data_IF_672121336821
#
_entry.id   IF_672121336821
#
_cell.length_a   1.000
_cell.length_b   1.000
_cell.length_c   1.000
_cell.angle_alpha   90.00
_cell.angle_beta   90.00
_cell.angle_gamma   90.00
#
_symmetry.space_group_name_H-M   'P 1'
#
loop_
_entity.id
_entity.type
_entity.pdbx_description
1 polymer ?
#
# COMPACT_ATOMS: atom_id res chain seq x y z
N UNK A 1 -6.92 -7.04 -20.73
CA UNK A 1 -6.17 -7.19 -19.33
C UNK A 1 -5.58 -8.50 -19.97
N UNK A 2 -4.33 -8.28 -19.88
CA UNK A 2 -3.02 -9.42 -19.95
C UNK A 2 -2.71 -10.10 -18.58
N UNK A 3 -3.15 -11.23 -18.21
CA UNK A 3 -2.69 -11.41 -16.95
C UNK A 3 -1.01 -11.74 -16.69
N UNK A 4 -0.08 -11.73 -16.19
CA UNK A 4 1.24 -12.15 -16.56
C UNK A 4 1.47 -12.44 -15.68
N UNK A 5 2.52 -13.46 -15.26
CA UNK A 5 2.95 -14.12 -14.41
C UNK A 5 4.27 -13.52 -14.02
N UNK A 6 4.76 -13.03 -13.20
CA UNK A 6 5.75 -12.27 -12.60
C UNK A 6 6.75 -13.43 -11.68
N UNK A 7 6.32 -14.43 -11.48
CA UNK A 7 6.83 -15.65 -10.61
C UNK A 7 8.13 -16.22 -11.79
N UNK A 8 9.18 -16.90 -11.23
CA UNK A 8 10.28 -17.35 -11.86
C UNK A 8 9.66 -18.87 -12.64
N UNK A 9 10.18 -18.92 -13.91
CA UNK A 9 9.85 -20.32 -14.06
C UNK A 9 10.45 -21.59 -13.48
N UNK A 10 10.20 -22.45 -13.39
CA UNK A 10 10.92 -23.42 -12.53
C UNK A 10 10.86 -23.83 -11.43
N UNK A 11 9.74 -22.93 -10.43
CA UNK A 11 10.04 -23.45 -8.62
C UNK A 11 9.35 -24.57 -9.04
N UNK A 12 9.53 -25.49 -7.67
CA UNK A 12 9.29 -26.58 -7.40
C UNK A 12 7.77 -26.41 -5.73
N UNK A 13 7.30 -27.57 -5.79
CA UNK A 13 6.10 -27.50 -4.76
C UNK A 13 6.73 -26.85 -3.62
N UNK A 14 8.06 -27.22 -3.15
CA UNK A 14 8.83 -27.23 -2.08
C UNK A 14 8.87 -24.72 -1.71
N UNK A 15 9.53 -25.26 -3.22
CA UNK A 15 9.71 -23.70 -3.20
C UNK A 15 8.87 -22.67 -2.66
N UNK A 16 7.21 -23.52 -3.21
CA UNK A 16 5.68 -22.79 -2.92
C UNK A 16 5.43 -22.79 -1.44
N UNK A 17 5.91 -23.85 -0.89
CA UNK A 17 5.36 -24.07 0.49
C UNK A 17 5.78 -23.03 1.38
N UNK A 18 4.98 -21.91 1.74
CA UNK A 18 5.54 -21.05 2.75
C UNK A 18 5.36 -19.59 2.03
N UNK A 19 5.73 -19.76 0.51
CA UNK A 19 5.80 -18.60 -0.15
C UNK A 19 3.99 -18.26 -0.78
N UNK A 20 2.60 -18.29 0.01
CA UNK A 20 1.59 -18.55 -0.51
C UNK A 20 1.67 -16.95 -0.62
N UNK A 21 1.70 -15.94 0.42
CA UNK A 21 1.71 -14.22 0.20
C UNK A 21 2.06 -13.88 -1.39
N UNK A 22 3.34 -14.54 -1.36
CA UNK A 22 3.98 -14.23 -3.28
C UNK A 22 3.14 -14.43 -4.42
N UNK A 23 1.79 -15.04 -4.18
CA UNK A 23 0.82 -15.44 -5.33
C UNK A 23 -0.36 -14.74 -5.17
N UNK A 24 -0.42 -13.42 -4.42
CA UNK A 24 -1.53 -12.38 -3.96
C UNK A 24 -1.93 -11.55 -5.34
N UNK A 25 -3.28 -11.31 -5.80
CA UNK A 25 -3.26 -10.29 -7.04
C UNK A 25 -3.17 -9.71 -6.71
N UNK A 26 -2.34 -8.41 -7.52
CA UNK A 26 -1.59 -7.07 -7.68
C UNK A 26 -2.86 -6.33 -8.43
N UNK A 27 -3.30 -5.46 -8.02
CA UNK A 27 -3.93 -4.50 -9.04
C UNK A 27 -3.34 -3.28 -9.11
N UNK A 28 -3.41 -2.44 -9.80
CA UNK A 28 -2.83 -1.16 -10.20
C UNK A 28 -4.35 -0.51 -10.95
N UNK A 29 -4.68 1.09 -10.35
CA UNK A 29 -6.06 1.26 -10.91
C UNK A 29 -5.38 2.53 -11.27
N UNK A 30 -5.63 3.11 -12.48
CA UNK A 30 -5.60 4.67 -13.24
C UNK A 30 -6.46 5.58 -13.48
N UNK A 31 -6.37 6.66 -13.32
CA UNK A 31 -7.93 7.34 -13.93
C UNK A 31 -7.25 8.96 -14.10
N UNK A 32 -7.39 8.97 -15.19
CA UNK A 32 -6.10 10.19 -15.50
C UNK A 32 -4.54 10.38 -15.26
N UNK A 33 -4.18 11.12 -14.34
CA UNK A 33 -2.74 11.26 -13.95
C UNK A 33 -2.49 10.31 -12.30
N UNK A 34 -3.95 10.16 -12.13
CA UNK A 34 -3.54 9.34 -11.11
C UNK A 34 -3.85 7.49 -10.79
N UNK A 35 -2.69 7.20 -10.37
CA UNK A 35 -2.78 6.05 -9.74
C UNK A 35 -2.96 5.14 -8.55
N UNK A 36 -3.30 4.20 -8.22
CA UNK A 36 -3.44 3.66 -7.10
C UNK A 36 -3.35 2.25 -7.41
N UNK A 37 -2.16 1.51 -6.22
CA UNK A 37 -1.53 0.09 -6.36
C UNK A 37 -1.95 -0.51 -5.07
N UNK A 38 -2.57 -2.16 -5.12
CA UNK A 38 -2.74 -2.47 -4.00
C UNK A 38 -2.31 -4.15 -4.55
N UNK A 39 -1.80 -4.73 -4.00
CA UNK A 39 -1.07 -6.13 -4.23
C UNK A 39 -0.92 -7.42 -3.03
N UNK A 40 -1.85 -7.29 -2.24
CA UNK A 40 -2.27 -8.09 -1.24
C UNK A 40 -0.96 -8.26 -0.10
N UNK A 41 -0.49 -9.37 0.24
CA UNK A 41 0.48 -10.18 1.05
C UNK A 41 1.51 -10.13 0.15
N UNK A 42 1.89 -9.60 -1.06
CA UNK A 42 3.36 -9.78 -1.53
C UNK A 42 4.47 -9.49 -0.70
N UNK A 43 5.39 -9.45 -1.08
CA UNK A 43 6.77 -9.00 -0.05
C UNK A 43 7.72 -9.01 -0.75
N UNK A 44 8.94 -8.55 -0.39
CA UNK A 44 10.44 -8.94 -0.55
C UNK A 44 11.07 -10.38 -0.13
N UNK A 45 10.45 -10.54 0.54
CA UNK A 45 11.12 -11.91 1.25
C UNK A 45 12.21 -12.67 -0.04
N UNK A 46 13.69 -13.27 -0.09
CA UNK A 46 14.19 -13.68 -1.12
C UNK A 46 13.48 -15.55 -0.89
N UNK A 47 14.23 -16.00 -1.93
CA UNK A 47 14.53 -15.72 -3.62
C UNK A 47 13.51 -14.99 -4.52
N UNK A 48 13.07 -14.40 -3.96
CA UNK A 48 11.70 -14.45 -4.88
C UNK A 48 11.50 -13.16 -5.49
N UNK A 49 11.96 -12.24 -4.23
CA UNK A 49 11.41 -10.60 -4.27
C UNK A 49 10.51 -10.28 -5.21
N UNK A 50 9.24 -10.57 -5.11
CA UNK A 50 8.12 -9.95 -5.69
C UNK A 50 7.56 -8.51 -5.38
N UNK A 51 8.19 -7.81 -4.72
CA UNK A 51 7.35 -6.80 -4.44
C UNK A 51 7.94 -5.87 -5.07
N UNK A 52 9.21 -6.00 -5.18
CA UNK A 52 10.20 -5.00 -6.61
C UNK A 52 10.10 -5.20 -7.60
N UNK A 53 9.83 -6.59 -8.28
CA UNK A 53 9.51 -7.34 -9.53
C UNK A 53 8.10 -5.98 -9.91
N UNK A 54 7.00 -6.22 -9.24
CA UNK A 54 5.67 -5.30 -9.33
C UNK A 54 6.02 -3.94 -9.51
N UNK A 55 6.80 -3.39 -8.30
CA UNK A 55 7.14 -2.01 -8.71
C UNK A 55 7.80 -1.38 -10.07
N UNK A 56 8.53 -2.67 -10.11
CA UNK A 56 9.28 -1.76 -11.35
C UNK A 56 8.73 -2.34 -13.10
N UNK A 57 7.76 -2.86 -12.18
CA UNK A 57 6.75 -2.85 -13.67
C UNK A 57 5.76 -1.80 -13.54
N UNK A 58 4.70 -1.29 -12.59
CA UNK A 58 3.78 -0.41 -12.30
C UNK A 58 4.41 1.24 -12.08
N UNK A 59 5.80 1.41 -11.73
CA UNK A 59 6.29 3.01 -11.75
C UNK A 59 5.42 3.53 -10.75
N UNK A 60 5.69 4.84 -10.96
CA UNK A 60 4.82 5.81 -9.95
C UNK A 60 3.49 5.50 -9.90
N UNK A 61 3.06 6.11 -8.71
CA UNK A 61 2.02 5.89 -7.92
C UNK A 61 1.49 6.79 -7.15
N UNK A 62 0.69 7.33 -6.85
CA UNK A 62 0.66 8.54 -5.73
C UNK A 62 -0.32 7.90 -4.43
N UNK A 63 -1.55 6.56 -4.86
CA UNK A 63 -1.86 5.74 -3.45
C UNK A 63 -1.09 4.72 -3.20
N UNK A 64 -0.62 4.17 -2.51
CA UNK A 64 0.32 2.88 -2.11
C UNK A 64 -0.16 2.13 -0.94
N UNK A 65 -1.61 1.14 -0.77
CA UNK A 65 -1.76 0.43 -0.57
C UNK A 65 -1.05 -0.61 -0.01
N UNK A 66 -1.01 -0.79 1.22
CA UNK A 66 0.61 -1.85 1.56
C UNK A 66 0.52 -2.48 1.47
N UNK A 67 1.35 -3.23 1.04
CA UNK A 67 1.47 -4.71 0.58
C UNK A 67 1.74 -5.49 2.29
N UNK A 68 1.10 -6.81 2.51
CA UNK A 68 1.91 -7.39 3.81
C UNK A 68 1.54 -6.81 5.37
N UNK A 69 0.13 -5.90 5.34
CA UNK A 69 -0.26 -4.99 5.90
C UNK A 69 1.08 -3.82 7.14
N UNK A 70 2.17 -3.75 5.73
CA UNK A 70 3.18 -2.94 6.21
C UNK A 70 4.23 -3.93 7.02
N UNK A 71 4.30 -5.46 6.92
CA UNK A 71 5.01 -5.91 7.42
C UNK A 71 6.62 -5.70 7.55
N UNK A 72 7.75 -5.66 8.12
CA UNK A 72 9.13 -5.54 7.84
C UNK A 72 9.51 -6.45 7.04
N UNK A 73 8.80 -7.51 6.12
CA UNK A 73 9.69 -8.28 4.97
C UNK A 73 8.64 -7.53 3.71
N UNK A 74 7.84 -6.37 3.83
CA UNK A 74 7.55 -5.58 2.91
C UNK A 74 7.83 -4.30 2.96
N UNK A 75 7.33 -3.37 1.67
CA UNK A 75 7.56 -2.29 2.13
C UNK A 75 8.76 -1.97 2.03
N UNK A 76 9.67 -2.49 0.82
CA UNK A 76 11.08 -2.48 0.96
C UNK A 76 11.37 -1.08 0.10
N UNK A 77 12.72 -0.64 0.19
CA UNK A 77 13.37 0.56 -0.28
C UNK A 77 13.28 0.78 -2.11
N UNK A 78 13.91 -0.56 -2.91
CA UNK A 78 13.24 -0.71 -4.15
C UNK A 78 12.44 -0.51 -4.58
N UNK A 79 11.55 -0.71 -3.60
CA UNK A 79 9.80 -0.91 -4.32
C UNK A 79 9.00 0.23 -3.96
N UNK A 80 9.91 1.11 -3.17
CA UNK A 80 9.52 2.56 -2.41
C UNK A 80 9.78 3.11 -3.43
N UNK A 81 11.23 3.10 -4.04
CA UNK A 81 12.00 4.19 -4.71
C UNK A 81 11.24 3.89 -6.19
N UNK A 82 11.00 2.96 -7.01
CA UNK A 82 10.44 2.56 -8.28
C UNK A 82 9.44 3.24 -8.01
N UNK A 83 8.16 3.32 -7.02
CA UNK A 83 6.66 3.92 -7.31
C UNK A 83 6.51 5.11 -6.37
N UNK A 84 7.14 5.65 -5.48
CA UNK A 84 7.49 6.73 -5.08
C UNK A 84 6.23 7.65 -4.42
N UNK A 85 5.18 7.02 -3.61
CA UNK A 85 3.94 7.44 -3.37
C UNK A 85 3.76 8.38 -2.47
N UNK A 86 3.11 9.41 -2.66
CA UNK A 86 2.59 10.28 -2.04
C UNK A 86 1.91 10.00 -0.60
N UNK A 87 0.92 8.96 -0.29
CA UNK A 87 -0.26 8.58 0.18
C UNK A 87 -0.06 7.33 0.63
N UNK A 88 0.42 6.41 1.67
CA UNK A 88 0.01 4.88 1.60
C UNK A 88 -0.83 4.49 2.96
N UNK A 89 -1.53 3.76 2.20
CA UNK A 89 -2.62 2.96 3.24
C UNK A 89 -2.80 1.50 4.07
N UNK A 90 -2.45 1.84 5.50
CA UNK A 90 -2.09 0.95 6.45
C UNK A 90 -3.69 -0.12 6.20
N UNK A 91 -3.37 -1.24 5.83
CA UNK A 91 -4.63 -2.01 5.78
C UNK A 91 -4.10 -2.78 7.36
N UNK A 92 -3.80 -2.22 8.85
CA UNK A 92 -3.38 -3.23 9.67
C UNK A 92 -4.67 -2.90 11.07
N UNK A 93 -4.21 -4.38 11.82
CA UNK A 93 -5.63 -4.25 12.82
C UNK A 93 -4.20 -3.89 14.52
N UNK A 94 -5.34 -2.92 15.44
CA UNK A 94 -4.18 -3.33 16.40
C UNK A 94 -3.47 -4.15 17.06
N UNK A 95 -4.08 -5.39 17.13
CA UNK A 95 -3.91 -6.56 17.86
C UNK A 95 -2.50 -7.21 17.22
N UNK A 96 -2.44 -6.55 16.16
CA UNK A 96 -1.08 -7.59 15.11
C UNK A 96 0.38 -6.65 15.11
N UNK A 97 1.31 -7.69 14.85
CA UNK A 97 2.49 -6.84 15.31
C UNK A 97 3.34 -5.73 13.82
N UNK A 98 1.46 -5.28 13.23
CA UNK A 98 1.71 -4.96 12.15
C UNK A 98 1.29 -2.93 12.33
N UNK A 99 1.57 -2.24 11.90
CA UNK A 99 2.68 -2.44 10.82
C UNK A 99 3.99 -2.41 11.38
N UNK A 100 5.08 -2.72 10.72
CA UNK A 100 6.58 -3.18 11.75
C UNK A 100 7.32 -1.90 11.32
N UNK A 101 8.12 -1.75 12.34
CA UNK A 101 8.82 -0.79 13.06
C UNK A 101 9.85 0.10 11.53
N UNK A 102 10.45 -1.34 10.99
CA UNK A 102 11.23 -1.29 10.12
C UNK A 102 10.73 -0.69 8.74
N UNK A 103 9.42 -1.59 8.32
CA UNK A 103 8.63 -0.46 7.36
C UNK A 103 8.31 0.71 7.29
N UNK A 104 7.85 0.97 8.87
CA UNK A 104 7.50 2.23 9.00
C UNK A 104 8.18 3.58 8.85
N UNK A 105 9.67 3.17 9.06
CA UNK A 105 10.91 4.15 9.09
C UNK A 105 11.28 4.35 7.61
N UNK A 106 11.24 3.22 6.53
CA UNK A 106 11.27 3.40 4.97
C UNK A 106 9.70 4.11 4.56
N UNK A 107 8.83 4.41 5.18
CA UNK A 107 7.92 4.78 4.27
C UNK A 107 7.72 6.05 4.98
N UNK A 108 8.02 6.81 5.34
CA UNK A 108 8.08 8.40 5.94
C UNK A 108 8.95 9.15 5.22
N UNK A 109 9.53 8.53 4.68
CA UNK A 109 10.82 9.44 4.08
C UNK A 109 10.24 9.78 2.69
N UNK A 110 9.09 9.10 2.39
CA UNK A 110 8.22 8.98 0.90
C UNK A 110 6.92 9.56 1.02
N UNK A 111 6.39 9.61 1.78
CA UNK A 111 4.86 9.86 1.97
C UNK A 111 4.21 10.10 3.16
N UNK A 112 2.64 10.57 3.18
CA UNK A 112 2.06 10.40 4.26
C UNK A 112 1.11 9.48 4.39
N UNK A 113 1.21 8.70 6.24
CA UNK A 113 0.89 7.41 6.58
C UNK A 113 -0.49 7.62 6.52
N UNK A 114 -1.43 6.65 6.43
CA UNK A 114 -3.05 6.45 6.95
C UNK A 114 -3.34 5.23 7.37
N UNK A 115 -3.46 4.66 9.10
CA UNK A 115 -3.69 3.61 9.25
C UNK A 115 -5.29 3.39 9.72
N UNK A 116 -5.94 2.14 8.85
CA UNK A 116 -7.52 1.51 9.23
C UNK A 116 -7.82 1.32 10.50
N UNK A 117 -6.62 1.38 11.56
CA UNK A 117 -6.80 0.42 12.80
C UNK A 117 -6.56 1.97 13.57
N UNK A 118 -6.96 2.01 15.01
CA UNK A 118 -6.21 2.86 15.56
C UNK A 118 -4.87 3.06 16.06
N UNK A 119 -3.71 4.34 15.54
CA UNK A 119 -2.49 4.76 15.15
C UNK A 119 -1.78 4.30 16.27
N UNK A 120 -0.71 3.09 16.67
CA UNK A 120 -0.28 2.58 17.78
C UNK A 120 1.06 3.39 17.60
N UNK A 121 1.14 4.48 16.72
CA UNK A 121 2.59 5.10 16.58
C UNK A 121 2.40 6.20 15.74
N UNK A 122 3.04 7.64 16.53
CA UNK A 122 3.03 9.21 16.13
C UNK A 122 3.15 9.20 14.77
N UNK A 123 3.88 8.19 14.37
CA UNK A 123 3.98 8.54 12.62
C UNK A 123 2.65 8.60 11.54
N UNK A 124 1.41 7.67 11.99
CA UNK A 124 0.62 7.26 11.38
C UNK A 124 -0.85 8.64 11.41
N UNK A 125 -1.41 8.90 10.87
CA UNK A 125 -3.01 9.18 10.45
C UNK A 125 -3.82 8.16 10.83
N UNK A 126 -4.35 8.17 11.96
CA UNK A 126 -5.29 6.61 12.30
C UNK A 126 -7.09 6.74 12.69
N UNK A 127 -7.86 5.84 13.10
CA UNK A 127 -8.66 5.89 13.33
C UNK A 127 -10.00 5.94 12.66
N UNK A 128 -10.08 5.47 11.57
CA UNK A 128 -11.36 5.22 11.23
C UNK A 128 -11.42 4.70 9.63
N UNK A 129 -12.41 4.56 9.01
CA UNK A 129 -12.22 4.37 6.92
C UNK A 129 -10.91 5.05 6.32
N UNK A 130 -10.22 5.09 5.97
CA UNK A 130 -9.03 5.75 5.01
C UNK A 130 -10.16 5.63 3.15
N UNK A 131 -10.57 6.89 3.28
CA UNK A 131 -11.30 6.99 1.77
C UNK A 131 -10.26 8.08 1.00
N UNK A 132 -9.67 7.59 0.18
CA UNK A 132 -9.71 8.01 -0.95
C UNK A 132 -10.16 8.52 -2.13
N UNK A 133 -10.72 10.24 -2.26
CA UNK A 133 -11.27 10.42 -3.41
C UNK A 133 -10.45 11.26 -4.60
N UNK A 134 -10.52 10.71 -5.68
CA UNK A 134 -10.21 11.22 -6.82
C UNK A 134 -11.27 12.00 -7.29
N UNK A 135 -10.53 13.56 -7.87
CA UNK A 135 -11.27 14.26 -8.31
C UNK A 135 -11.41 14.18 -9.93
N UNK A 136 -12.23 14.80 -10.88
CA UNK A 136 -12.88 14.39 -12.49
C UNK A 136 -11.55 14.94 -12.96
N UNK A 137 -10.93 13.89 -13.79
CA UNK A 137 -9.69 14.22 -14.43
C UNK A 137 -8.55 13.50 -13.97
N UNK A 138 -8.63 12.98 -12.51
CA UNK A 138 -7.61 12.44 -12.46
C UNK A 138 -6.50 13.58 -11.63
N UNK A 139 -6.17 14.43 -12.13
CA UNK A 139 -5.02 15.09 -11.62
C UNK A 139 -5.21 15.88 -10.25
N UNK A 140 -6.28 15.64 -9.53
CA UNK A 140 -6.11 15.68 -7.86
C UNK A 140 -7.04 14.54 -7.02
N UNK A 141 -6.10 14.29 -5.53
CA UNK A 141 -7.17 13.49 -5.16
C UNK A 141 -6.82 13.77 -3.65
N UNK A 142 -7.60 13.28 -2.58
CA UNK A 142 -7.61 13.95 -1.23
C UNK A 142 -7.86 12.45 -0.39
N UNK A 143 -6.94 12.62 0.62
CA UNK A 143 -7.53 11.26 1.81
C UNK A 143 -8.74 11.99 3.25
N UNK A 144 -9.59 11.40 3.49
CA UNK A 144 -10.20 11.68 4.12
C UNK A 144 -10.43 10.10 5.63
N UNK A 145 -10.56 10.65 6.73
CA UNK A 145 -10.39 9.51 7.77
C UNK A 145 -12.25 9.81 7.96
N UNK A 146 -13.10 8.80 8.27
CA UNK A 146 -13.80 8.38 8.26
C UNK A 146 -14.11 7.57 9.54
N UNK A 147 -15.09 8.25 10.63
CA UNK A 147 -15.35 7.36 12.28
C UNK A 147 -16.19 6.02 11.70
N UNK A 148 -15.33 5.10 12.08
CA UNK A 148 -15.96 3.88 12.12
C UNK A 148 -16.99 3.09 12.90
N UNK A 149 -16.92 4.09 13.72
CA UNK A 149 -18.23 4.08 15.32
C UNK A 149 -19.28 4.59 14.24
N UNK A 150 -19.41 5.46 13.44
CA UNK A 150 -20.35 6.25 13.28
C UNK A 150 -21.34 5.62 11.51
N UNK A 151 -22.99 5.90 12.23
CA UNK A 151 -23.81 5.55 11.39
C UNK A 151 -23.34 6.66 10.11
N UNK A 152 -23.24 8.02 10.29
CA UNK A 152 -23.50 8.83 9.46
C UNK A 152 -21.89 9.08 8.81
N UNK A 153 -21.30 8.14 8.77
CA UNK A 153 -20.00 8.60 8.11
C UNK A 153 -18.94 10.02 8.42
N UNK A 154 -19.29 10.40 9.41
CA UNK A 154 -19.01 11.78 10.23
C UNK A 154 -17.38 11.19 10.03
N UNK A 155 -16.76 12.81 9.70
CA UNK A 155 -15.46 12.83 8.91
C UNK A 155 -14.27 13.35 9.53
N UNK A 156 -13.56 12.39 10.42
CA UNK A 156 -12.62 12.71 11.90
C UNK A 156 -11.51 13.55 11.50
N UNK A 157 -11.09 13.30 9.96
CA UNK A 157 -10.08 14.08 9.73
C UNK A 157 -9.56 14.75 7.55
N UNK A 158 -9.10 15.08 7.33
CA UNK A 158 -9.15 15.41 5.99
C UNK A 158 -7.61 15.93 6.04
N UNK A 159 -7.20 15.38 4.49
CA UNK A 159 -5.51 16.42 4.03
C UNK A 159 -6.13 17.55 3.00
N UNK A 160 -5.18 18.19 3.14
CA UNK A 160 -5.31 19.29 1.59
C UNK A 160 -4.91 18.65 0.77
N UNK A 161 -5.60 18.83 -0.20
CA UNK A 161 -5.21 17.85 -1.56
C UNK A 161 -4.06 17.85 -2.31
N UNK A 162 -3.27 16.46 -2.72
CA UNK A 162 -2.46 16.42 -3.45
C UNK A 162 -3.02 16.27 -4.92
N UNK A 163 -1.66 16.60 -5.47
CA UNK A 163 -1.62 16.77 -6.83
C UNK A 163 -1.17 15.22 -7.71
N UNK A 164 -1.72 13.98 -8.68
CA UNK A 164 -1.38 13.21 -9.10
C UNK A 164 0.00 13.84 -9.96
N UNK A 165 0.89 12.39 -9.86
CA UNK A 165 1.98 12.70 -10.68
C UNK A 165 1.92 12.56 -12.29
#
# INVERSE_FOLDING_TARGET
MSSESIMPSGLTQSDLQGAENQWSAVVNISYGDFDYHTGGDINGTQPFDVEAKVAARIGETDVFHCNHHACDDSMHENALRATSPQVFVVPAWEKDAHPGDDALARMKDYGDIFAAAPAKKDDMKANGHVVVRVYEGGSEFQIFVLNDRSTDYEVLDKTEKYTSK
#
